data_IF_704551801305
#
_entry.id   IF_704551801305
#
_cell.length_a   1.000
_cell.length_b   1.000
_cell.length_c   1.000
_cell.angle_alpha   90.00
_cell.angle_beta   90.00
_cell.angle_gamma   90.00
#
_symmetry.space_group_name_H-M   'P 1'
#
loop_
_entity.id
_entity.type
_entity.pdbx_description
1 polymer ?
#
# COMPACT_ATOMS: atom_id res chain seq x y z
N UNK A 1 37.71 3.04 2.63
CA UNK A 1 37.54 1.76 3.92
C UNK A 1 37.50 0.50 2.89
N UNK A 2 36.66 0.43 2.19
CA UNK A 2 36.40 -0.71 1.25
C UNK A 2 37.52 -1.57 0.85
N UNK A 3 37.96 -0.84 0.33
CA UNK A 3 39.81 -1.64 -0.64
C UNK A 3 40.61 -1.74 0.05
N UNK A 4 40.83 -1.66 1.77
CA UNK A 4 41.53 -2.18 2.56
C UNK A 4 41.01 -3.38 3.10
N UNK A 5 39.83 -3.91 2.87
CA UNK A 5 38.89 -5.35 3.50
C UNK A 5 38.94 -5.86 2.19
N UNK A 6 39.16 -5.59 1.02
CA UNK A 6 38.73 -6.64 0.39
C UNK A 6 40.64 -7.10 0.27
N UNK A 7 42.00 -6.29 0.60
CA UNK A 7 43.01 -6.97 0.39
C UNK A 7 43.14 -7.62 1.78
N UNK A 8 42.15 -7.53 2.73
CA UNK A 8 42.54 -8.61 4.42
C UNK A 8 41.66 -9.63 3.25
N UNK A 9 41.00 -10.09 2.19
CA UNK A 9 40.30 -11.50 1.75
C UNK A 9 38.85 -11.14 2.73
N UNK A 10 38.17 -10.44 2.97
CA UNK A 10 37.19 -10.10 3.70
C UNK A 10 36.24 -9.96 2.82
N UNK A 11 35.30 -11.08 2.68
CA UNK A 11 33.94 -11.09 1.81
C UNK A 11 32.76 -9.56 2.14
N UNK A 12 33.05 -9.09 3.34
CA UNK A 12 32.27 -7.88 3.75
C UNK A 12 32.88 -7.02 4.42
N UNK A 13 32.56 -6.05 4.76
CA UNK A 13 33.12 -4.93 6.09
C UNK A 13 32.74 -5.59 7.20
N UNK A 14 33.22 -5.85 8.38
CA UNK A 14 32.57 -6.23 9.54
C UNK A 14 32.10 -4.85 10.18
N UNK A 15 31.13 -5.97 10.55
CA UNK A 15 30.02 -5.14 11.40
C UNK A 15 31.03 -4.02 12.74
N UNK A 16 30.82 -2.74 13.08
CA UNK A 16 31.66 -1.97 13.88
C UNK A 16 30.85 -2.60 15.24
N UNK A 17 31.35 -3.37 16.25
CA UNK A 17 31.14 -3.58 17.42
C UNK A 17 30.89 -2.76 18.09
N UNK A 18 29.74 -2.90 18.68
CA UNK A 18 29.41 -1.94 19.81
C UNK A 18 30.74 -1.70 20.88
N UNK A 19 30.73 -0.51 21.36
CA UNK A 19 31.70 -0.53 22.22
C UNK A 19 31.78 -0.98 24.08
N UNK A 20 30.17 -1.48 24.10
CA UNK A 20 30.02 -2.19 25.07
C UNK A 20 29.65 -3.39 24.92
N UNK A 21 30.22 -3.86 23.82
CA UNK A 21 30.16 -5.26 23.68
C UNK A 21 31.89 -5.75 23.81
N UNK A 22 32.21 -4.84 24.53
CA UNK A 22 34.22 -4.77 24.48
C UNK A 22 34.79 -4.66 25.96
N UNK A 23 35.92 -5.11 26.41
CA UNK A 23 35.88 -4.47 28.12
C UNK A 23 36.70 -3.32 27.80
N UNK A 24 36.40 -2.45 28.99
CA UNK A 24 36.74 -1.27 29.21
C UNK A 24 36.71 -0.21 27.92
N UNK A 25 35.89 -0.38 27.19
CA UNK A 25 36.11 0.62 26.27
C UNK A 25 35.01 2.01 26.32
N UNK A 26 34.50 2.09 27.43
CA UNK A 26 33.28 2.76 27.55
C UNK A 26 33.49 4.06 27.80
N UNK A 27 34.74 4.70 28.57
CA UNK A 27 34.69 5.86 28.02
C UNK A 27 35.60 6.35 26.67
N UNK A 28 35.64 5.95 25.37
CA UNK A 28 36.40 6.32 24.34
C UNK A 28 35.19 6.90 23.82
N UNK A 29 35.37 8.36 23.50
CA UNK A 29 33.49 8.81 22.96
C UNK A 29 33.93 8.26 21.60
N UNK A 30 33.36 7.47 20.39
CA UNK A 30 33.18 7.35 19.01
C UNK A 30 31.76 7.73 18.50
N UNK A 31 31.61 8.94 18.86
CA UNK A 31 30.26 9.82 18.40
C UNK A 31 30.49 10.54 16.94
N UNK A 32 30.32 9.04 16.17
CA UNK A 32 30.41 9.93 14.22
C UNK A 32 28.91 9.19 14.00
N UNK A 33 28.61 8.25 14.74
CA UNK A 33 27.03 8.21 14.81
C UNK A 33 26.15 8.83 15.48
N UNK A 34 25.21 9.58 15.66
CA UNK A 34 24.54 10.16 16.51
C UNK A 34 23.45 9.27 17.11
N UNK A 35 23.07 9.43 18.23
CA UNK A 35 22.08 8.92 19.14
C UNK A 35 20.97 9.42 18.20
N UNK A 36 20.19 8.21 17.65
CA UNK A 36 18.46 8.40 16.61
C UNK A 36 17.66 7.03 17.45
N UNK A 37 16.59 7.71 18.48
CA UNK A 37 15.79 6.66 18.55
C UNK A 37 15.70 6.01 17.42
N UNK A 38 15.87 4.54 17.54
CA UNK A 38 15.19 3.54 16.97
C UNK A 38 14.45 2.57 17.55
N UNK A 39 13.19 2.19 17.31
CA UNK A 39 12.38 0.87 18.09
C UNK A 39 13.33 0.23 18.12
N UNK A 40 13.53 -0.57 19.92
CA UNK A 40 14.37 -1.95 19.65
C UNK A 40 13.21 -3.08 19.68
N UNK A 41 13.04 -3.34 18.58
CA UNK A 41 11.78 -4.72 18.35
C UNK A 41 12.24 -6.17 18.57
N UNK A 42 13.26 -6.12 18.65
CA UNK A 42 14.12 -7.69 19.26
C UNK A 42 15.62 -7.89 19.70
N UNK A 43 15.41 -8.06 20.68
CA UNK A 43 16.82 -8.04 21.79
C UNK A 43 17.37 -9.01 21.88
N UNK A 44 18.74 -9.26 20.82
CA UNK A 44 19.35 -10.57 20.71
C UNK A 44 20.39 -10.44 22.17
N UNK A 45 19.98 -11.43 22.70
CA UNK A 45 20.97 -11.40 23.43
C UNK A 45 22.02 -13.00 22.94
N UNK A 46 23.15 -12.96 22.28
CA UNK A 46 23.92 -13.51 22.62
C UNK A 46 25.24 -13.87 23.54
N UNK A 47 25.18 -14.97 23.88
CA UNK A 47 25.83 -15.27 25.29
C UNK A 47 27.63 -15.56 24.22
N UNK A 48 28.28 -14.78 24.91
CA UNK A 48 29.85 -15.03 24.48
C UNK A 48 30.42 -16.41 24.76
N UNK A 49 30.42 -16.85 23.21
CA UNK A 49 31.29 -18.33 23.75
C UNK A 49 32.79 -18.25 23.80
N UNK A 50 32.59 -18.97 24.88
CA UNK A 50 34.66 -19.26 24.79
C UNK A 50 35.11 -19.66 23.92
N UNK A 51 36.41 -19.52 23.80
CA UNK A 51 36.99 -19.74 22.83
C UNK A 51 37.28 -21.46 22.15
N UNK A 52 37.31 -22.17 22.80
CA UNK A 52 37.29 -23.19 22.47
C UNK A 52 36.03 -24.73 22.86
N UNK A 53 35.05 -24.62 22.57
CA UNK A 53 34.35 -26.02 22.22
C UNK A 53 33.49 -26.71 21.31
N UNK A 54 33.68 -27.80 20.82
CA UNK A 54 32.96 -27.77 19.32
C UNK A 54 32.01 -28.59 19.94
N UNK A 55 31.44 -27.70 18.18
CA UNK A 55 29.94 -27.80 17.85
C UNK A 55 28.81 -28.63 18.22
N UNK A 56 27.65 -28.55 19.36
CA UNK A 56 26.74 -29.19 19.36
C UNK A 56 25.99 -28.71 18.86
N UNK A 57 24.89 -30.00 18.21
CA UNK A 57 23.41 -29.50 17.48
C UNK A 57 22.52 -28.53 17.92
N UNK A 58 22.50 -27.26 17.40
CA UNK A 58 21.41 -26.37 17.78
C UNK A 58 20.05 -26.89 17.74
N UNK A 59 20.22 -27.26 19.13
CA UNK A 59 18.27 -26.91 19.08
C UNK A 59 17.39 -26.02 19.10
N UNK A 60 16.91 -25.76 18.06
CA UNK A 60 15.65 -24.80 18.56
C UNK A 60 15.11 -25.02 19.70
N UNK A 61 15.06 -24.53 20.92
CA UNK A 61 13.99 -24.37 21.94
C UNK A 61 12.75 -23.30 22.09
N UNK A 62 11.76 -23.76 21.83
CA UNK A 62 10.92 -23.14 21.99
C UNK A 62 10.96 -21.96 23.85
N UNK A 63 11.07 -21.52 23.84
CA UNK A 63 11.37 -20.01 24.85
C UNK A 63 12.65 -20.20 25.45
N UNK A 64 12.32 -19.02 26.48
CA UNK A 64 13.90 -19.03 27.49
C UNK A 64 12.88 -19.82 28.66
N UNK A 65 13.57 -21.14 28.92
CA UNK A 65 13.48 -21.59 30.24
C UNK A 65 15.12 -21.24 31.24
N UNK A 66 14.14 -20.64 32.56
CA UNK A 66 15.16 -20.37 33.56
C UNK A 66 16.00 -21.24 34.07
N UNK A 67 17.07 -21.69 33.74
CA UNK A 67 17.80 -22.62 34.39
C UNK A 67 18.38 -22.48 35.86
N UNK A 68 17.15 -21.40 36.24
CA UNK A 68 18.53 -20.67 38.13
C UNK A 68 17.35 -21.30 38.93
N UNK A 69 15.82 -21.09 38.20
CA UNK A 69 15.01 -21.75 39.27
C UNK A 69 13.35 -21.43 38.52
N UNK A 70 12.78 -22.48 38.90
CA UNK A 70 11.32 -22.62 38.00
C UNK A 70 10.65 -23.14 39.33
N UNK A 71 10.32 -22.43 40.64
CA UNK A 71 10.01 -23.08 41.34
C UNK A 71 8.15 -23.40 40.97
N UNK A 72 7.82 -23.37 40.04
CA UNK A 72 6.47 -23.89 39.41
C UNK A 72 7.04 -25.75 38.06
N UNK A 73 7.34 -26.34 38.60
CA UNK A 73 7.42 -27.40 38.18
C UNK A 73 6.22 -27.93 36.88
N UNK A 74 5.32 -27.83 36.78
CA UNK A 74 4.65 -27.66 36.00
C UNK A 74 3.70 -26.06 35.68
N UNK A 75 3.55 -25.73 34.44
CA UNK A 75 3.29 -25.05 33.69
C UNK A 75 1.45 -24.75 34.63
N UNK A 76 1.25 -23.43 35.45
CA UNK A 76 0.03 -22.81 35.73
C UNK A 76 -0.96 -22.84 34.52
N UNK A 77 -1.89 -24.18 34.65
CA UNK A 77 -3.07 -23.76 34.23
C UNK A 77 -3.73 -22.39 33.42
N UNK A 78 -3.31 -21.57 32.45
CA UNK A 78 -3.80 -20.33 31.82
C UNK A 78 -5.01 -20.06 32.54
N UNK A 79 -6.38 -20.68 32.05
CA UNK A 79 -7.94 -20.46 31.70
C UNK A 79 -8.22 -20.50 33.29
N UNK A 80 -7.75 -21.89 34.17
CA UNK A 80 -8.47 -21.81 35.33
C UNK A 80 -7.72 -20.85 36.56
N UNK A 81 -6.38 -20.64 36.03
CA UNK A 81 -5.70 -19.38 36.87
C UNK A 81 -6.36 -17.97 36.67
N UNK A 82 -7.16 -17.75 35.48
CA UNK A 82 -7.14 -16.43 35.52
C UNK A 82 -8.59 -16.60 35.93
N UNK A 83 -9.12 -16.95 36.00
CA UNK A 83 -10.43 -17.31 36.26
C UNK A 83 -10.88 -16.95 38.19
N UNK A 84 -9.87 -17.73 38.57
CA UNK A 84 -9.48 -17.72 39.92
C UNK A 84 -9.04 -16.57 40.59
N UNK A 85 -8.04 -15.57 39.96
CA UNK A 85 -7.29 -14.22 40.29
C UNK A 85 -8.54 -13.12 39.46
N UNK A 86 -8.99 -13.18 38.91
CA UNK A 86 -10.68 -12.25 38.72
C UNK A 86 -11.67 -12.46 39.65
N UNK A 87 -11.75 -13.47 40.27
CA UNK A 87 -12.69 -13.86 41.04
C UNK A 87 -12.30 -13.31 42.59
N UNK A 88 -10.72 -13.36 42.67
CA UNK A 88 -10.57 -13.04 43.58
C UNK A 88 -10.00 -11.59 43.99
N UNK A 89 -10.44 -10.82 42.63
CA UNK A 89 -9.47 -9.40 42.48
C UNK A 89 -10.91 -8.71 42.16
N UNK A 90 -12.33 -9.31 42.14
CA UNK A 90 -13.39 -8.80 42.14
C UNK A 90 -13.74 -8.86 44.12
N UNK A 91 -13.50 -10.07 44.56
CA UNK A 91 -14.18 -10.04 45.79
C UNK A 91 -13.32 -9.48 46.44
N UNK A 92 -11.97 -8.56 46.32
CA UNK A 92 -11.37 -7.37 47.23
C UNK A 92 -11.92 -6.17 46.56
N UNK A 93 -12.85 -6.43 45.74
CA UNK A 93 -12.82 -4.85 45.02
C UNK A 93 -11.56 -4.12 44.64
N UNK A 94 -10.76 -4.85 43.86
CA UNK A 94 -9.65 -4.04 43.25
C UNK A 94 -9.76 -3.44 42.00
N UNK A 95 -9.18 -1.82 42.62
CA UNK A 95 -8.97 -0.92 41.62
C UNK A 95 -7.81 -1.36 40.32
N UNK A 96 -6.78 -2.41 41.14
CA UNK A 96 -5.56 -2.64 40.02
C UNK A 96 -5.75 -2.50 38.36
N UNK A 97 -4.99 -1.86 37.58
CA UNK A 97 -4.74 -2.07 35.89
C UNK A 97 -4.99 -3.30 35.87
N UNK A 98 -4.22 -4.08 36.43
CA UNK A 98 -4.21 -5.46 36.19
C UNK A 98 -5.76 -6.02 35.61
N UNK A 99 -6.82 -5.90 36.12
CA UNK A 99 -8.23 -6.13 36.43
C UNK A 99 -8.76 -5.78 34.70
N UNK A 100 -8.08 -4.58 34.22
CA UNK A 100 -8.09 -3.97 33.01
C UNK A 100 -7.52 -5.06 31.74
N UNK A 101 -6.69 -5.98 32.15
CA UNK A 101 -5.38 -6.50 30.98
C UNK A 101 -5.75 -7.68 30.96
N UNK A 102 -6.58 -8.25 32.25
CA UNK A 102 -7.33 -9.63 32.16
C UNK A 102 -8.43 -9.78 31.20
N UNK A 103 -8.22 -11.09 30.63
CA UNK A 103 -9.71 -11.28 30.02
C UNK A 103 -10.91 -11.40 30.51
N UNK A 104 -11.34 -10.56 30.70
CA UNK A 104 -13.22 -10.46 31.05
C UNK A 104 -14.06 -11.18 30.23
N UNK A 105 -13.92 -11.66 29.35
CA UNK A 105 -14.37 -12.62 28.18
C UNK A 105 -13.66 -13.81 27.18
N UNK A 106 -14.05 -14.65 27.16
CA UNK A 106 -13.41 -15.87 26.12
C UNK A 106 -13.15 -15.30 24.79
N UNK A 107 -14.33 -14.45 24.70
CA UNK A 107 -14.87 -13.50 23.03
C UNK A 107 -14.11 -11.96 23.37
N UNK A 108 -12.61 -11.93 23.79
CA UNK A 108 -12.04 -10.75 23.95
C UNK A 108 -11.52 -10.41 22.33
N UNK A 109 -11.97 -9.65 21.64
CA UNK A 109 -11.54 -9.31 20.19
C UNK A 109 -9.71 -9.19 20.58
N UNK A 110 -9.16 -9.51 19.16
CA UNK A 110 -7.86 -9.46 19.21
C UNK A 110 -6.93 -8.85 18.37
N UNK A 111 -6.00 -8.36 18.51
CA UNK A 111 -5.50 -7.28 17.51
C UNK A 111 -4.48 -8.09 17.11
N UNK A 112 -3.98 -8.24 15.88
CA UNK A 112 -2.75 -9.34 15.46
C UNK A 112 -1.33 -8.41 15.88
N UNK A 113 -0.12 -9.08 16.46
CA UNK A 113 0.98 -8.75 16.46
C UNK A 113 2.01 -9.41 16.03
N UNK A 114 3.45 -8.93 16.24
CA UNK A 114 4.06 -9.89 15.71
C UNK A 114 4.72 -10.79 16.72
N UNK A 115 3.79 -11.11 18.10
CA UNK A 115 4.12 -12.15 18.36
C UNK A 115 2.74 -12.79 18.73
N UNK A 116 1.63 -13.15 18.09
CA UNK A 116 0.80 -13.13 17.78
C UNK A 116 -0.70 -12.29 18.24
N UNK A 117 -1.58 -12.88 17.93
CA UNK A 117 -3.11 -12.22 18.88
C UNK A 117 -2.95 -11.81 20.24
N UNK A 118 -3.01 -10.53 20.14
CA UNK A 118 -3.49 -10.09 21.51
C UNK A 118 -4.58 -9.67 21.42
N UNK A 119 -5.05 -9.51 22.94
CA UNK A 119 -6.15 -8.96 23.72
C UNK A 119 -6.16 -7.10 22.91
N UNK A 120 -7.13 -6.76 22.35
CA UNK A 120 -7.48 -5.94 22.23
C UNK A 120 -7.45 -4.51 23.61
N UNK A 121 -6.72 -3.63 23.86
CA UNK A 121 -6.47 -2.95 24.84
C UNK A 121 -5.48 -3.50 25.93
N UNK A 122 -4.26 -4.38 25.44
CA UNK A 122 -3.35 -4.80 26.61
C UNK A 122 -1.97 -3.40 25.98
N UNK A 123 -1.38 -3.41 26.91
CA UNK A 123 -0.52 -2.50 26.60
C UNK A 123 0.37 -3.06 25.05
N UNK A 124 0.81 -4.14 24.77
CA UNK A 124 1.21 -4.53 23.51
C UNK A 124 0.80 -4.17 22.22
N UNK A 125 -0.62 -4.31 22.59
CA UNK A 125 -2.04 -3.90 21.54
C UNK A 125 -1.66 -2.42 20.93
N UNK A 126 -1.23 -1.67 21.69
CA UNK A 126 -1.47 -0.13 21.73
C UNK A 126 0.81 -0.07 21.90
N UNK A 127 1.52 -0.34 22.25
CA UNK A 127 2.79 -0.23 22.42
C UNK A 127 3.78 -0.98 20.56
N UNK A 128 3.00 -1.74 20.37
CA UNK A 128 4.05 -2.42 19.09
C UNK A 128 2.79 -1.34 18.43
N UNK A 129 3.39 -0.29 17.18
CA UNK A 129 2.85 0.18 16.39
C UNK A 129 3.25 -1.39 15.10
N UNK A 130 1.86 -1.69 14.83
CA UNK A 130 1.76 -2.35 13.38
C UNK A 130 2.87 -1.82 12.71
N UNK A 131 3.87 -3.04 11.74
CA UNK A 131 4.88 -2.56 11.24
C UNK A 131 3.77 -2.43 9.45
N UNK A 132 3.38 -1.15 9.85
CA UNK A 132 2.17 -0.70 8.56
C UNK A 132 3.53 -0.52 7.39
N UNK A 133 2.95 -1.35 6.57
CA UNK A 133 3.96 -1.13 5.50
C UNK A 133 4.07 -0.17 4.55
N UNK A 134 5.70 0.69 4.60
CA UNK A 134 6.36 1.52 4.32
C UNK A 134 5.17 3.23 3.42
N UNK A 135 4.39 3.32 3.71
CA UNK A 135 3.31 4.13 3.01
C UNK A 135 1.75 4.06 3.48
N UNK A 136 1.13 3.09 4.90
CA UNK A 136 -0.25 2.90 4.66
C UNK A 136 0.03 4.03 6.20
N UNK A 137 -1.58 4.76 6.27
CA UNK A 137 -1.74 5.82 7.32
C UNK A 137 -3.21 5.01 8.12
N UNK A 138 -2.96 4.80 9.59
CA UNK A 138 -4.17 4.25 10.07
C UNK A 138 -4.68 5.11 11.03
N UNK A 139 -5.49 5.43 11.25
CA UNK A 139 -6.66 6.43 12.25
C UNK A 139 -7.42 5.53 12.63
N UNK A 140 -8.47 4.32 12.06
CA UNK A 140 -9.22 3.25 12.89
C UNK A 140 -8.47 2.27 12.86
N UNK A 141 -8.48 1.60 14.25
CA UNK A 141 -7.54 0.55 14.18
C UNK A 141 -8.42 -1.23 13.84
N UNK A 142 -9.56 -0.73 13.67
CA UNK A 142 -10.70 -1.25 13.70
C UNK A 142 -10.61 -1.92 11.97
N UNK A 143 -10.36 -1.14 11.37
CA UNK A 143 -10.00 -1.43 9.81
C UNK A 143 -8.27 -1.45 9.18
N UNK A 144 -7.71 -2.35 9.88
CA UNK A 144 -5.79 -2.02 9.59
C UNK A 144 -5.50 -2.93 8.00
N UNK A 145 -6.68 -2.96 7.53
CA UNK A 145 -6.46 -3.27 6.79
C UNK A 145 -7.95 -2.99 4.89
N UNK A 146 -7.30 -2.84 4.02
CA UNK A 146 -8.44 -2.38 2.70
C UNK A 146 -8.91 -4.29 2.22
N UNK A 147 -10.43 -4.46 2.20
CA UNK A 147 -10.25 -5.44 1.64
C UNK A 147 -10.37 -5.83 0.40
N UNK A 148 -10.03 -6.68 -0.39
CA UNK A 148 -9.33 -7.10 -1.96
C UNK A 148 -10.78 -6.32 -2.84
N UNK A 149 -9.92 -5.73 -4.37
CA UNK A 149 -11.06 -5.31 -5.08
C UNK A 149 -12.13 -6.04 -5.43
N UNK A 150 -13.32 -5.78 -5.47
CA UNK A 150 -14.34 -6.68 -6.10
C UNK A 150 -14.59 -7.06 -7.35
N UNK A 151 -13.56 -6.28 -8.18
CA UNK A 151 -13.84 -6.31 -9.33
C UNK A 151 -15.03 -6.44 -10.39
N UNK A 152 -15.89 -5.87 -10.74
CA UNK A 152 -17.35 -5.86 -11.56
C UNK A 152 -17.26 -6.50 -12.39
N UNK A 153 -17.91 -7.42 -13.29
CA UNK A 153 -17.91 -7.97 -14.25
C UNK A 153 -18.52 -6.69 -15.34
N UNK A 154 -17.52 -6.84 -16.71
CA UNK A 154 -17.25 -5.96 -17.57
C UNK A 154 -17.84 -5.94 -18.87
N UNK A 155 -19.01 -5.94 -19.41
CA UNK A 155 -19.68 -6.64 -20.59
C UNK A 155 -19.05 -5.69 -21.50
N UNK A 156 -18.66 -6.46 -22.53
CA UNK A 156 -18.08 -5.81 -23.58
C UNK A 156 -19.26 -5.73 -24.79
N UNK A 157 -19.81 -4.66 -25.16
CA UNK A 157 -20.84 -4.28 -26.06
C UNK A 157 -20.38 -4.00 -27.22
N UNK A 158 -18.89 -3.99 -27.81
CA UNK A 158 -17.93 -4.07 -28.73
C UNK A 158 -18.11 -5.87 -29.27
N UNK A 159 -18.45 -5.83 -30.30
CA UNK A 159 -17.89 -7.32 -30.94
C UNK A 159 -16.86 -7.11 -32.02
N UNK A 160 -16.03 -7.67 -32.47
CA UNK A 160 -14.62 -7.86 -33.14
C UNK A 160 -13.96 -9.90 -33.48
N UNK A 161 -13.83 -9.75 -34.86
CA UNK A 161 -13.33 -10.78 -35.05
C UNK A 161 -12.14 -11.11 -34.99
N UNK A 162 -11.29 -11.56 -33.75
CA UNK A 162 -10.08 -11.71 -33.93
C UNK A 162 -9.21 -12.78 -35.12
N UNK A 163 -8.23 -12.10 -35.66
CA UNK A 163 -7.29 -12.90 -36.60
C UNK A 163 -6.39 -13.73 -35.53
N UNK A 164 -6.00 -14.96 -35.80
CA UNK A 164 -5.29 -15.87 -34.97
C UNK A 164 -3.87 -15.29 -34.21
N UNK A 165 -3.31 -14.48 -35.00
CA UNK A 165 -2.33 -13.52 -33.91
C UNK A 165 -2.74 -12.71 -32.97
N UNK A 166 -3.52 -12.07 -33.71
CA UNK A 166 -4.66 -11.31 -32.40
C UNK A 166 -5.02 -11.64 -31.11
N UNK A 167 -5.83 -13.02 -31.27
CA UNK A 167 -6.16 -13.80 -30.64
C UNK A 167 -5.42 -14.54 -29.82
N UNK A 168 -4.28 -14.96 -30.06
CA UNK A 168 -3.01 -15.16 -29.40
C UNK A 168 -2.60 -14.35 -28.41
N UNK A 169 -2.34 -12.94 -28.76
CA UNK A 169 -1.88 -12.02 -27.86
C UNK A 169 -2.48 -11.33 -27.13
N UNK A 170 -3.84 -11.44 -27.16
CA UNK A 170 -5.08 -11.32 -26.35
C UNK A 170 -5.34 -12.63 -25.27
N UNK A 171 -5.13 -13.36 -25.43
CA UNK A 171 -4.86 -14.26 -24.61
C UNK A 171 -3.94 -14.38 -23.79
N UNK A 172 -2.83 -13.34 -24.15
CA UNK A 172 -1.52 -13.65 -23.47
C UNK A 172 -1.44 -12.34 -22.26
N UNK A 173 -2.73 -11.36 -22.64
CA UNK A 173 -3.51 -10.47 -21.65
C UNK A 173 -3.93 -11.09 -20.57
N UNK A 174 -4.81 -12.03 -20.70
CA UNK A 174 -5.93 -12.69 -19.66
C UNK A 174 -5.23 -12.55 -18.35
N UNK A 175 -5.68 -12.88 -17.46
CA UNK A 175 -5.60 -12.70 -15.86
C UNK A 175 -6.57 -13.63 -15.22
N UNK A 176 -6.75 -14.26 -14.35
CA UNK A 176 -7.58 -14.94 -13.47
C UNK A 176 -7.77 -13.71 -12.77
N UNK A 177 -8.94 -13.61 -11.88
CA UNK A 177 -9.19 -13.05 -10.41
C UNK A 177 -7.86 -12.91 -9.47
N UNK A 178 -7.85 -13.99 -8.99
CA UNK A 178 -6.67 -14.10 -8.11
C UNK A 178 -5.26 -14.03 -8.48
N UNK A 179 -4.89 -13.69 -9.65
CA UNK A 179 -3.74 -13.24 -10.30
C UNK A 179 -3.63 -11.33 -10.52
N UNK A 180 -5.19 -11.32 -10.68
CA UNK A 180 -5.55 -9.35 -10.83
C UNK A 180 -5.36 -9.32 -9.66
N UNK A 181 -5.20 -9.70 -8.53
CA UNK A 181 -5.02 -9.40 -6.88
C UNK A 181 -3.88 -9.61 -6.88
N UNK A 182 -3.15 -10.60 -7.09
CA UNK A 182 -2.03 -10.49 -6.58
C UNK A 182 -0.64 -9.49 -7.28
N UNK A 183 -1.74 -9.51 -8.39
CA UNK A 183 -0.92 -7.96 -9.64
C UNK A 183 -0.78 -6.71 -8.70
N UNK A 184 -2.25 -6.60 -8.21
CA UNK A 184 -2.04 -5.64 -7.58
C UNK A 184 -1.67 -5.43 -5.83
N UNK A 185 -1.42 -6.76 -5.33
CA UNK A 185 -0.52 -6.65 -3.79
C UNK A 185 0.93 -5.95 -4.86
N UNK A 186 1.35 -6.75 -5.40
CA UNK A 186 3.15 -6.81 -6.15
C UNK A 186 3.69 -5.73 -6.46
N UNK A 187 2.32 -4.67 -7.01
CA UNK A 187 2.74 -3.53 -7.26
C UNK A 187 2.17 -2.64 -6.50
N UNK A 188 2.10 -2.48 -5.38
CA UNK A 188 2.20 -1.01 -4.42
C UNK A 188 3.35 0.24 -4.04
N UNK A 189 4.28 -0.70 -4.62
CA UNK A 189 5.35 0.19 -5.23
C UNK A 189 5.25 1.00 -6.35
N UNK A 190 4.33 0.81 -7.27
CA UNK A 190 4.08 1.23 -8.29
C UNK A 190 5.59 2.00 -9.53
N UNK A 191 5.32 3.04 -9.65
CA UNK A 191 6.84 3.19 -10.28
C UNK A 191 7.87 2.85 -10.31
N UNK A 192 8.24 2.25 -8.88
CA UNK A 192 9.60 1.77 -8.55
C UNK A 192 9.43 0.05 -8.95
N UNK A 193 8.61 -0.91 -8.84
CA UNK A 193 8.34 -2.11 -9.31
C UNK A 193 8.49 -2.29 -10.62
N UNK A 194 9.36 -2.98 -11.00
CA UNK A 194 9.72 -3.52 -12.53
C UNK A 194 8.32 -4.21 -12.89
N UNK A 195 7.87 -5.09 -12.08
CA UNK A 195 6.60 -5.32 -12.33
C UNK A 195 5.05 -4.72 -12.72
N UNK A 196 5.39 -4.17 -12.12
CA UNK A 196 4.46 -2.60 -11.91
C UNK A 196 4.41 -2.04 -14.10
N UNK A 197 5.75 -1.98 -14.24
CA UNK A 197 6.16 -1.09 -15.46
C UNK A 197 5.38 -2.35 -16.80
N UNK A 198 6.19 -3.35 -16.47
CA UNK A 198 6.09 -5.04 -17.24
C UNK A 198 4.05 -4.59 -17.46
N UNK A 199 3.65 -5.21 -16.18
CA UNK A 199 2.26 -5.63 -17.00
C UNK A 199 1.23 -4.72 -17.86
N UNK A 200 1.98 -2.71 -17.50
CA UNK A 200 1.28 -1.74 -17.96
C UNK A 200 1.55 -1.64 -19.62
N UNK A 201 2.64 -2.07 -19.81
CA UNK A 201 3.18 -1.68 -21.04
C UNK A 201 2.33 -2.68 -22.57
N UNK A 202 1.52 -3.42 -22.21
CA UNK A 202 0.76 -3.71 -23.36
C UNK A 202 -0.75 -3.73 -22.78
N UNK A 203 -1.15 -2.56 -22.31
CA UNK A 203 -2.56 -2.06 -21.72
C UNK A 203 -2.59 -0.77 -22.00
N UNK A 204 -3.97 -0.47 -21.65
CA UNK A 204 -4.28 1.20 -21.80
C UNK A 204 -4.43 1.03 -20.07
N UNK A 205 -3.92 2.68 -20.11
CA UNK A 205 -3.91 2.91 -18.66
C UNK A 205 -5.29 4.12 -18.56
N UNK A 206 -5.78 3.93 -17.71
CA UNK A 206 -6.80 5.16 -16.97
C UNK A 206 -5.99 6.36 -17.02
N UNK A 207 -4.88 6.92 -17.12
CA UNK A 207 -3.99 8.01 -17.84
C UNK A 207 -3.82 8.23 -19.04
N UNK A 208 -4.72 7.84 -19.53
CA UNK A 208 -4.51 8.25 -21.12
C UNK A 208 -6.26 7.86 -21.99
N UNK A 209 -7.29 7.15 -20.99
CA UNK A 209 -8.44 7.11 -21.17
C UNK A 209 -8.99 8.20 -21.84
N UNK A 210 -8.96 9.57 -21.67
CA UNK A 210 -9.43 10.72 -22.24
C UNK A 210 -9.15 10.91 -23.67
N UNK A 211 -7.52 10.70 -24.04
CA UNK A 211 -6.86 10.30 -25.21
C UNK A 211 -7.65 9.46 -26.14
N UNK A 212 -7.80 8.79 -25.61
CA UNK A 212 -8.64 7.57 -26.20
C UNK A 212 -10.46 8.31 -26.55
N UNK A 213 -11.02 8.45 -25.52
CA UNK A 213 -12.55 8.79 -25.43
C UNK A 213 -13.18 9.84 -26.59
N UNK A 214 -12.18 10.63 -26.06
CA UNK A 214 -12.49 12.09 -27.19
C UNK A 214 -11.34 12.35 -28.27
N UNK A 215 -11.08 11.03 -29.28
CA UNK A 215 -10.12 11.00 -30.07
C UNK A 215 -11.17 10.65 -31.64
N UNK A 216 -11.00 11.47 -32.47
CA UNK A 216 -11.82 11.85 -33.54
C UNK A 216 -10.99 10.83 -35.13
N UNK A 217 -10.05 10.83 -34.90
CA UNK A 217 -9.21 10.36 -35.90
C UNK A 217 -7.97 10.32 -35.71
N UNK A 218 -6.58 9.70 -36.48
CA UNK A 218 -5.55 9.29 -36.21
C UNK A 218 -5.12 7.97 -34.78
N UNK A 219 -5.87 7.24 -35.18
CA UNK A 219 -6.18 6.30 -34.21
C UNK A 219 -4.86 5.16 -33.92
N UNK A 220 -4.14 4.71 -35.61
CA UNK A 220 -3.31 4.23 -35.71
C UNK A 220 -1.96 5.15 -34.56
N UNK A 221 -1.98 6.28 -35.15
CA UNK A 221 -0.78 7.16 -34.73
C UNK A 221 -0.39 6.70 -32.95
N UNK A 222 -1.88 6.79 -32.59
CA UNK A 222 -1.86 6.90 -30.68
C UNK A 222 -1.45 5.87 -30.78
N UNK A 223 -2.15 4.87 -31.58
CA UNK A 223 -1.92 3.12 -30.55
C UNK A 223 -0.23 2.90 -30.60
N UNK A 224 0.33 3.02 -31.80
CA UNK A 224 1.52 3.06 -32.05
C UNK A 224 2.17 3.90 -30.95
N UNK A 225 1.95 5.11 -30.35
CA UNK A 225 2.39 6.12 -29.43
C UNK A 225 2.78 5.39 -28.22
N UNK A 226 1.13 4.77 -27.87
CA UNK A 226 1.27 4.11 -26.39
C UNK A 226 1.68 2.86 -26.16
N UNK A 227 1.89 1.89 -27.29
CA UNK A 227 3.07 0.86 -27.21
C UNK A 227 4.72 1.40 -27.27
N UNK A 228 4.90 2.25 -28.14
CA UNK A 228 6.27 2.58 -27.75
C UNK A 228 6.81 3.70 -27.51
N UNK A 229 6.42 4.38 -26.36
CA UNK A 229 6.14 5.47 -25.45
C UNK A 229 7.47 5.20 -24.66
N UNK A 230 8.28 5.60 -24.78
CA UNK A 230 9.85 5.24 -23.69
C UNK A 230 9.30 6.08 -22.64
N UNK A 231 9.56 5.46 -21.01
CA UNK A 231 9.19 5.95 -19.73
C UNK A 231 9.72 7.58 -19.68
N UNK A 232 8.93 8.61 -19.82
CA UNK A 232 10.06 9.51 -19.86
C UNK A 232 9.57 10.28 -18.40
N UNK A 233 10.11 10.23 -17.59
CA UNK A 233 9.96 10.56 -16.33
C UNK A 233 10.39 12.12 -16.10
N UNK A 234 9.50 13.55 -16.66
CA UNK A 234 9.40 14.64 -15.97
C UNK A 234 9.81 14.97 -14.94
N UNK A 235 10.13 16.38 -14.51
CA UNK A 235 10.42 17.06 -13.86
C UNK A 235 9.37 17.45 -12.82
N UNK A 236 8.39 17.42 -13.57
CA UNK A 236 7.37 17.72 -12.22
C UNK A 236 6.31 16.09 -12.19
N UNK A 237 6.71 14.91 -12.78
CA UNK A 237 6.51 13.83 -12.12
C UNK A 237 7.27 13.14 -11.15
N UNK A 238 8.64 13.43 -11.50
CA UNK A 238 9.20 13.26 -9.88
C UNK A 238 9.10 14.18 -8.91
N UNK A 239 8.81 15.33 -8.96
CA UNK A 239 8.46 16.39 -7.48
C UNK A 239 6.81 15.92 -7.58
N UNK A 240 6.13 15.30 -8.13
CA UNK A 240 5.02 14.72 -7.82
C UNK A 240 4.99 13.55 -6.83
N UNK A 241 5.59 12.94 -7.72
CA UNK A 241 6.58 10.92 -6.56
C UNK A 241 6.68 11.56 -5.44
N UNK A 242 7.65 12.53 -5.43
CA UNK A 242 8.54 13.03 -3.88
C UNK A 242 7.73 13.36 -3.28
N UNK A 243 6.02 14.15 -3.56
CA UNK A 243 5.42 15.42 -2.47
C UNK A 243 4.27 14.56 -2.20
N UNK A 244 3.71 12.87 -3.23
CA UNK A 244 2.69 12.19 -2.56
C UNK A 244 2.59 11.78 -1.16
N UNK A 245 3.47 11.39 -0.82
CA UNK A 245 2.97 10.65 0.70
C UNK A 245 2.52 11.71 1.55
N UNK A 246 3.83 12.84 1.54
CA UNK A 246 3.12 14.19 2.15
C UNK A 246 1.69 14.80 2.37
N UNK A 247 1.28 15.03 0.87
CA UNK A 247 -0.34 14.90 0.31
C UNK A 247 -0.95 13.42 1.36
N UNK A 248 -0.84 12.78 1.01
CA UNK A 248 -1.63 11.12 1.41
C UNK A 248 -1.63 11.70 2.96
N UNK A 249 -0.89 11.70 3.78
CA UNK A 249 -0.37 12.38 5.02
C UNK A 249 -1.79 13.48 5.16
N UNK A 250 -1.14 14.11 4.79
CA UNK A 250 -2.25 15.42 4.84
C UNK A 250 -3.75 15.19 4.78
N UNK A 251 -4.32 14.40 3.81
CA UNK A 251 -5.72 14.00 3.65
C UNK A 251 -5.93 12.98 4.60
N UNK A 252 -4.86 12.13 5.69
CA UNK A 252 -5.58 11.35 6.52
C UNK A 252 -5.89 12.14 7.95
N UNK A 253 -4.98 13.61 7.95
CA UNK A 253 -5.09 14.26 8.64
C UNK A 253 -6.15 14.99 8.97
N UNK A 254 -6.68 15.82 7.51
CA UNK A 254 -7.73 16.20 7.31
C UNK A 254 -9.26 15.84 7.70
N UNK A 255 -9.17 14.56 7.02
CA UNK A 255 -10.36 13.50 7.17
C UNK A 255 -10.59 12.95 8.36
N UNK A 256 -9.76 12.52 8.60
CA UNK A 256 -9.58 11.42 9.73
C UNK A 256 -9.85 9.87 9.24
N UNK A 257 -9.25 9.83 8.00
CA UNK A 257 -10.16 8.68 7.54
C UNK A 257 -8.46 7.50 7.11
N UNK A 258 -8.30 6.33 7.06
CA UNK A 258 -7.34 5.48 7.12
C UNK A 258 -6.98 5.76 5.31
N UNK A 259 -5.40 5.37 4.82
CA UNK A 259 -5.35 5.56 3.53
C UNK A 259 -4.76 4.33 3.31
N UNK A 260 -4.26 3.38 2.46
CA UNK A 260 -3.55 2.29 1.96
C UNK A 260 -2.88 2.59 0.74
N UNK A 261 -1.67 2.26 0.28
CA UNK A 261 -1.41 1.64 -0.51
C UNK A 261 -2.29 1.04 -1.88
N UNK A 262 -1.96 1.43 -3.19
CA UNK A 262 -2.33 0.50 -4.05
C UNK A 262 -1.91 0.25 -4.89
N UNK A 263 -1.77 -1.05 -5.74
CA UNK A 263 -1.11 -1.06 -6.60
C UNK A 263 -1.85 -1.00 -8.21
N UNK A 264 -0.82 -1.48 -9.27
CA UNK A 264 -2.23 -1.68 -10.38
C UNK A 264 -2.89 -2.63 -10.30
N UNK A 265 -4.40 -2.29 -11.43
CA UNK A 265 -5.31 -3.18 -11.16
C UNK A 265 -5.61 -3.74 -12.25
N UNK A 266 -6.05 -4.59 -12.82
CA UNK A 266 -6.48 -5.58 -13.80
C UNK A 266 -7.91 -6.04 -13.66
N UNK A 267 -8.84 -5.86 -14.55
CA UNK A 267 -9.83 -6.59 -14.57
C UNK A 267 -10.21 -7.40 -15.21
N UNK A 268 -10.50 -8.54 -14.41
CA UNK A 268 -10.38 -9.98 -15.96
C UNK A 268 -11.22 -10.01 -16.88
N UNK A 269 -12.41 -9.31 -16.60
CA UNK A 269 -13.47 -8.82 -17.95
C UNK A 269 -13.40 -7.82 -18.91
N UNK A 270 -12.12 -7.47 -18.73
CA UNK A 270 -11.05 -6.05 -19.29
C UNK A 270 -9.89 -6.20 -19.16
N UNK A 271 -9.21 -7.20 -19.73
CA UNK A 271 -7.70 -7.41 -19.31
C UNK A 271 -6.67 -6.53 -20.29
N UNK A 272 -7.34 -5.60 -21.08
CA UNK A 272 -6.51 -4.98 -22.22
C UNK A 272 -6.58 -3.84 -21.69
N UNK A 273 -7.12 -3.20 -20.39
CA UNK A 273 -7.18 -1.96 -19.90
C UNK A 273 -6.68 -2.45 -17.94
N UNK A 274 -6.15 -0.98 -17.36
CA UNK A 274 -5.45 -1.20 -15.89
C UNK A 274 -5.82 0.15 -15.50
N UNK A 275 -5.75 0.43 -14.42
CA UNK A 275 -5.54 1.58 -13.66
C UNK A 275 -4.52 1.29 -12.49
N UNK A 276 -4.15 2.39 -12.08
CA UNK A 276 -3.14 3.08 -10.80
C UNK A 276 -3.55 3.72 -9.91
N UNK A 277 -4.98 3.55 -9.36
CA UNK A 277 -5.12 4.46 -8.24
C UNK A 277 -4.19 5.10 -7.50
N UNK A 278 -4.19 5.88 -7.18
CA UNK A 278 -2.60 6.55 -5.68
C UNK A 278 -2.76 5.88 -4.79
N UNK A 279 -4.00 5.76 -3.78
CA UNK A 279 -4.41 5.37 -2.52
C UNK A 279 -5.74 4.76 -2.63
N UNK A 280 -5.94 3.68 -1.99
CA UNK A 280 -7.11 3.30 -1.44
C UNK A 280 -7.72 4.16 -0.04
N UNK A 281 -8.66 3.87 0.41
CA UNK A 281 -9.23 4.87 1.73
C UNK A 281 -10.55 4.13 2.02
N UNK A 282 -10.47 4.05 3.46
CA UNK A 282 -11.42 4.03 4.29
C UNK A 282 -12.26 4.86 5.37
N UNK A 283 -13.10 5.23 4.78
CA UNK A 283 -13.55 6.05 5.60
C UNK A 283 -15.18 6.06 6.25
N UNK A 284 -15.03 5.71 7.69
CA UNK A 284 -16.26 5.05 8.41
C UNK A 284 -17.95 6.27 8.17
N UNK A 285 -17.59 7.10 7.61
CA UNK A 285 -18.55 8.04 7.63
C UNK A 285 -19.35 8.19 6.32
N UNK A 286 -19.25 7.45 5.49
CA UNK A 286 -19.62 7.04 4.17
C UNK A 286 -20.58 6.10 3.99
N UNK A 287 -21.63 5.82 3.36
CA UNK A 287 -22.22 4.50 2.81
C UNK A 287 -21.55 3.25 2.68
N UNK A 288 -20.79 3.54 1.83
CA UNK A 288 -19.78 3.02 1.01
C UNK A 288 -18.76 3.36 1.19
N UNK A 289 -17.98 2.46 2.99
CA UNK A 289 -17.17 3.39 3.07
C UNK A 289 -15.11 2.85 2.63
N UNK A 290 -15.73 1.78 1.77
CA UNK A 290 -14.42 1.80 0.48
C UNK A 290 -13.98 2.78 -0.24
N UNK A 291 -13.43 3.26 -0.83
CA UNK A 291 -13.26 4.06 -1.95
C UNK A 291 -11.32 4.46 -2.41
N UNK A 292 -11.44 5.28 -3.54
CA UNK A 292 -9.89 6.01 -3.90
C UNK A 292 -9.61 7.00 -3.24
N UNK A 293 -8.48 7.35 -3.23
CA UNK A 293 -7.89 8.59 -3.47
C UNK A 293 -6.55 8.41 -4.74
N UNK A 294 -6.89 9.57 -5.44
CA UNK A 294 -6.08 10.60 -6.15
C UNK A 294 -5.55 11.40 -6.03
N UNK A 295 -4.50 11.85 -6.38
CA UNK A 295 -3.62 12.91 -5.28
C UNK A 295 -2.81 13.62 -6.88
N UNK A 296 -2.71 15.17 -6.89
CA UNK A 296 -1.60 15.68 -7.53
C UNK A 296 -1.47 16.54 -6.81
N UNK A 297 0.36 16.85 -6.83
CA UNK A 297 1.30 17.51 -6.64
C UNK A 297 1.75 18.51 -7.54
N UNK A 298 0.99 19.27 -7.97
CA UNK A 298 1.19 20.53 -9.37
C UNK A 298 2.62 21.29 -8.62
N UNK A 299 3.64 21.81 -9.10
CA UNK A 299 4.51 22.54 -8.59
C UNK A 299 3.86 23.94 -8.90
N UNK A 300 3.04 24.60 -7.71
CA UNK A 300 2.36 25.71 -7.93
C UNK A 300 2.00 25.81 -6.60
N UNK A 301 1.75 27.42 -6.08
CA UNK A 301 1.70 27.87 -4.84
C UNK A 301 0.24 27.74 -4.30
N UNK A 302 -0.85 28.03 -5.11
CA UNK A 302 -1.90 27.50 -5.41
C UNK A 302 -2.60 26.68 -5.70
N UNK A 303 -3.91 26.40 -5.36
CA UNK A 303 -4.73 25.77 -6.17
C UNK A 303 -5.72 26.25 -7.32
N UNK A 304 -6.17 27.37 -6.84
CA UNK A 304 -6.91 28.50 -7.79
C UNK A 304 -5.97 28.54 -9.04
N UNK A 305 -4.64 28.28 -9.05
CA UNK A 305 -4.19 28.51 -10.77
C UNK A 305 -4.15 26.86 -11.28
N UNK A 306 -4.49 26.19 -10.65
CA UNK A 306 -4.54 24.52 -11.39
C UNK A 306 -5.63 24.76 -12.51
N UNK A 307 -5.26 24.52 -14.27
CA UNK A 307 -6.23 25.20 -15.56
C UNK A 307 -6.76 24.10 -14.96
N UNK A 308 -7.24 22.68 -14.36
CA UNK A 308 -7.88 21.32 -14.26
C UNK A 308 -9.06 21.84 -13.39
N UNK A 309 -9.13 22.84 -12.38
CA UNK A 309 -9.93 22.95 -11.32
C UNK A 309 -10.95 24.04 -11.97
N UNK A 310 -12.15 24.04 -12.28
CA UNK A 310 -13.36 25.17 -12.48
C UNK A 310 -13.99 25.65 -11.02
N UNK A 311 -13.74 27.17 -10.96
CA UNK A 311 -14.83 27.61 -9.81
C UNK A 311 -16.40 27.55 -10.54
N UNK A 312 -17.07 26.80 -9.57
CA UNK A 312 -18.53 26.97 -9.62
C UNK A 312 -19.67 28.49 -8.93
N UNK A 313 -20.43 28.60 -9.33
CA UNK A 313 -21.22 29.55 -9.26
C UNK A 313 -21.77 29.89 -8.03
N UNK A 314 -21.07 28.61 -6.92
CA UNK A 314 -21.29 28.84 -4.98
C UNK A 314 -20.03 29.13 -4.56
N UNK A 315 -19.16 29.32 -5.53
CA UNK A 315 -17.82 29.84 -5.06
C UNK A 315 -17.07 28.60 -4.69
N UNK A 316 -17.42 27.69 -4.97
CA UNK A 316 -16.37 26.30 -4.66
C UNK A 316 -15.34 26.04 -5.91
N UNK A 317 -14.70 24.83 -6.25
CA UNK A 317 -13.85 24.64 -6.66
C UNK A 317 -14.09 22.94 -7.28
N UNK A 318 -14.09 22.82 -8.61
CA UNK A 318 -14.67 21.38 -8.85
C UNK A 318 -13.34 21.07 -10.12
N UNK A 319 -13.27 19.61 -10.21
CA UNK A 319 -12.36 19.09 -11.28
C UNK A 319 -12.91 19.36 -12.43
N UNK A 320 -12.67 20.03 -14.05
CA UNK A 320 -13.07 19.92 -14.99
C UNK A 320 -13.59 18.44 -15.22
N UNK A 321 -15.15 18.37 -15.36
CA UNK A 321 -15.41 16.67 -15.92
C UNK A 321 -15.11 16.63 -17.62
N UNK A 322 -14.73 17.80 -17.80
CA UNK A 322 -13.96 17.44 -19.53
C UNK A 322 -12.10 17.15 -19.71
N UNK A 323 -11.70 17.00 -17.94
CA UNK A 323 -10.22 17.45 -18.20
C UNK A 323 -9.70 15.90 -18.11
N UNK A 324 -8.31 15.82 -18.46
CA UNK A 324 -7.67 14.14 -18.52
C UNK A 324 -7.64 13.30 -17.08
N UNK A 325 -7.86 13.92 -15.80
CA UNK A 325 -7.94 13.56 -14.65
C UNK A 325 -9.31 12.89 -14.55
N UNK A 326 -10.69 13.65 -14.91
CA UNK A 326 -11.69 13.11 -14.59
C UNK A 326 -11.75 11.75 -14.95
N UNK A 327 -11.38 11.76 -16.38
CA UNK A 327 -11.80 10.44 -17.02
C UNK A 327 -10.88 9.15 -16.36
N UNK A 328 -9.02 9.94 -15.55
CA UNK A 328 -8.69 9.00 -15.45
C UNK A 328 -9.21 7.94 -14.06
N UNK A 329 -9.68 9.16 -12.94
CA UNK A 329 -10.69 8.76 -11.81
C UNK A 329 -11.78 7.95 -12.10
N UNK A 330 -12.60 8.15 -13.07
CA UNK A 330 -13.70 7.02 -13.82
C UNK A 330 -12.76 5.63 -14.15
N UNK A 331 -12.37 6.04 -14.70
CA UNK A 331 -11.10 4.76 -15.02
C UNK A 331 -11.06 3.84 -14.14
N UNK A 332 -10.44 4.34 -12.99
CA UNK A 332 -9.87 3.53 -11.92
C UNK A 332 -11.57 3.70 -10.61
N UNK A 333 -12.39 3.86 -10.85
CA UNK A 333 -13.39 3.46 -9.94
C UNK A 333 -14.12 2.14 -11.26
N UNK A 334 -14.44 2.30 -12.07
CA UNK A 334 -14.85 1.65 -13.03
C UNK A 334 -14.30 0.36 -13.21
N UNK A 335 -12.92 0.12 -13.04
CA UNK A 335 -11.96 -1.43 -12.94
C UNK A 335 -11.93 -1.56 -12.34
N UNK A 336 -12.19 -1.00 -10.93
CA UNK A 336 -11.94 -1.65 -9.30
C UNK A 336 -13.38 -1.98 -8.78
N UNK A 337 -14.47 -1.15 -9.54
CA UNK A 337 -15.74 -1.54 -8.69
C UNK A 337 -15.76 -0.31 -7.85
N UNK A 338 -15.11 0.57 -6.86
CA UNK A 338 -15.05 1.36 -6.27
C UNK A 338 -16.30 2.71 -6.56
N UNK A 339 -17.08 3.17 -5.70
CA UNK A 339 -18.14 4.11 -6.05
C UNK A 339 -17.34 5.75 -5.66
N UNK A 340 -16.52 6.04 -5.04
CA UNK A 340 -16.38 7.31 -5.16
C UNK A 340 -14.64 7.17 -5.19
N UNK A 341 -14.08 8.63 -5.55
CA UNK A 341 -12.60 8.72 -5.09
C UNK A 341 -12.84 10.10 -4.85
N UNK A 342 -11.70 10.05 -4.09
CA UNK A 342 -11.48 11.44 -3.03
C UNK A 342 -10.13 12.22 -4.43
N UNK A 343 -10.40 13.49 -4.74
CA UNK A 343 -9.53 13.71 -5.50
C UNK A 343 -8.58 15.11 -4.78
N UNK A 344 -7.33 14.86 -4.58
CA UNK A 344 -6.70 15.75 -3.79
C UNK A 344 -5.93 16.68 -4.24
N UNK A 345 -5.88 17.82 -4.98
CA UNK A 345 -4.40 18.46 -5.05
C UNK A 345 -3.71 19.27 -4.19
N UNK A 346 -2.74 19.36 -4.08
CA UNK A 346 -1.54 19.72 -2.44
C UNK A 346 -0.78 20.56 -3.77
N UNK A 347 -1.31 22.01 -3.21
CA UNK A 347 -0.09 23.15 -3.65
C UNK A 347 0.69 23.33 -2.66
N UNK A 348 1.73 24.32 -2.86
CA UNK A 348 2.59 24.76 -1.26
C UNK A 348 2.05 25.23 -0.42
N UNK A 349 0.87 26.29 -0.30
CA UNK A 349 0.17 27.05 0.38
C UNK A 349 -1.06 26.46 1.01
N UNK A 350 -1.54 25.65 -0.59
CA UNK A 350 -3.31 25.36 0.03
C UNK A 350 -3.50 24.08 -0.43
N UNK A 351 -4.82 23.25 -0.66
CA UNK A 351 -5.28 22.04 -1.15
C UNK A 351 -6.33 22.33 -1.47
N UNK A 352 -6.42 21.46 -2.39
CA UNK A 352 -8.19 21.45 -2.91
C UNK A 352 -8.63 19.89 -2.42
N UNK A 353 -9.38 19.89 -2.43
CA UNK A 353 -10.19 18.37 -2.04
C UNK A 353 -11.52 18.20 -2.22
N UNK A 354 -12.03 17.19 -3.21
CA UNK A 354 -13.47 16.97 -3.31
C UNK A 354 -13.49 15.39 -3.73
N UNK A 355 -15.10 14.83 -3.28
CA UNK A 355 -15.15 13.57 -3.06
C UNK A 355 -15.87 13.53 -4.71
N UNK A 356 -15.49 12.51 -5.69
CA UNK A 356 -15.84 12.36 -7.31
C UNK A 356 -16.69 11.00 -7.08
N UNK A 357 -17.67 11.13 -7.29
CA UNK A 357 -18.78 9.82 -7.08
C UNK A 357 -18.84 9.38 -8.60
N UNK A 358 -19.23 7.91 -8.44
CA UNK A 358 -19.15 6.99 -9.78
C UNK A 358 -20.06 7.45 -10.93
N UNK A 359 -19.78 7.38 -12.19
CA UNK A 359 -20.86 8.13 -12.92
C UNK A 359 -20.78 6.88 -14.30
N UNK A 360 -21.97 5.71 -14.02
CA UNK A 360 -21.79 4.86 -14.92
C UNK A 360 -22.38 5.02 -16.33
N UNK A 361 -22.86 6.52 -16.56
CA UNK A 361 -23.57 6.86 -17.91
C UNK A 361 -22.31 6.62 -18.35
N UNK A 362 -21.26 7.63 -18.31
CA UNK A 362 -19.79 8.41 -18.46
C UNK A 362 -19.03 6.95 -18.81
N UNK A 363 -18.85 6.41 -17.91
CA UNK A 363 -18.43 4.98 -17.86
C UNK A 363 -18.53 4.03 -19.04
N UNK A 364 -19.97 3.39 -19.29
CA UNK A 364 -20.37 2.89 -20.29
C UNK A 364 -20.01 3.44 -21.37
N UNK A 365 -20.23 4.71 -21.53
CA UNK A 365 -19.71 5.45 -23.09
C UNK A 365 -18.19 5.14 -23.14
N UNK A 366 -17.79 5.54 -22.17
CA UNK A 366 -15.70 5.18 -21.79
C UNK A 366 -15.32 4.09 -22.39
N UNK A 367 -15.99 2.75 -21.75
CA UNK A 367 -15.30 1.30 -22.02
C UNK A 367 -15.72 1.10 -23.32
N UNK A 368 -16.90 1.52 -23.97
CA UNK A 368 -17.18 1.21 -25.31
C UNK A 368 -16.48 1.64 -26.13
N UNK A 369 -15.85 3.28 -26.05
CA UNK A 369 -14.72 3.89 -26.93
C UNK A 369 -13.25 3.18 -26.38
N UNK A 370 -13.21 2.58 -25.68
CA UNK A 370 -11.86 1.94 -25.15
C UNK A 370 -11.42 0.51 -25.81
N UNK A 371 -12.95 -0.07 -25.72
CA UNK A 371 -12.96 -1.67 -26.10
C UNK A 371 -12.74 -1.11 -27.78
N UNK A 372 -13.39 -0.61 -28.56
CA UNK A 372 -13.22 -0.15 -29.93
C UNK A 372 -12.04 0.17 -29.98
N UNK A 373 -11.44 1.11 -29.34
CA UNK A 373 -9.92 1.58 -30.17
C UNK A 373 -8.81 0.29 -29.44
N UNK A 374 -9.12 -0.56 -28.63
CA UNK A 374 -7.98 -1.19 -28.34
C UNK A 374 -8.23 -2.84 -29.69
N UNK A 375 -9.39 -2.70 -29.77
CA UNK A 375 -9.54 -4.19 -30.67
C UNK A 375 -8.88 -3.65 -32.39
N UNK A 376 -9.93 -2.56 -32.54
CA UNK A 376 -9.32 -1.83 -34.03
C UNK A 376 -8.25 -1.13 -34.11
N UNK A 377 -7.44 -0.62 -33.11
CA UNK A 377 -6.73 -0.25 -33.50
C UNK A 377 -4.95 -0.23 -32.31
N UNK A 378 -5.26 -0.64 -31.21
CA UNK A 378 -4.29 -1.36 -30.41
C UNK A 378 -3.64 -2.21 -30.82
N UNK A 379 -4.62 -3.22 -30.57
CA UNK A 379 -4.33 -4.92 -31.00
C UNK A 379 -3.58 -5.43 -32.14
N UNK A 380 -4.42 -4.96 -33.46
CA UNK A 380 -3.44 -4.94 -34.54
C UNK A 380 -1.90 -4.67 -34.46
N UNK A 381 -1.70 -3.07 -33.59
CA UNK A 381 -0.76 -2.68 -34.04
C UNK A 381 0.84 -3.78 -32.55
N UNK A 382 -0.07 -4.23 -31.83
CA UNK A 382 0.73 -4.81 -31.09
C UNK A 382 1.05 -6.13 -31.92
N UNK A 383 0.62 -6.64 -32.56
CA UNK A 383 0.87 -7.60 -33.46
C UNK A 383 2.03 -7.70 -34.55
N UNK A 384 2.48 -6.30 -34.86
CA UNK A 384 2.97 -5.94 -35.52
C UNK A 384 4.80 -5.20 -34.92
N UNK A 385 4.59 -5.20 -33.82
CA UNK A 385 5.69 -4.69 -32.90
C UNK A 385 6.11 -6.02 -32.29
#
# INVERSE_FOLDING_TARGET
MVCHFQKLGLQSVPAVHSKTSLPQTWHVPSRTEGLTPKPVDSLNISKVKPVQQPTKRRRVSEGLVPKVYCPVPTPIPWAPFTASLLEQLQSIKSNAQITKVLPQSQNTPTVSTKFGPVPLGSPISYQQRLELKDGDIIKHPSHPTFPTFALPPLESTFSYVLRQAEQEMFLGLHVTEEQALEVEVNTREQSHSKLWHDVRKNRITSSVFKQVCSRQGDHDSLALRLLTSKGIQTSAMKFGIEHEPEAAKLYSEVTGNNVYLSGFVINPSAPHLGASPDRKVYDPNSETPHGLLEIKCPDKDSFYSCPYLKKQNNGTYKLKSTHSYYYQVMGQMGLTGEKWCDFLVKCRDDYHLERIAFNEDLWCSMKTALDSFFFLFHLPQMCKN
#
